data_IF_617383192356
#
_entry.id   IF_617383192356
#
_cell.length_a   1.000
_cell.length_b   1.000
_cell.length_c   1.000
_cell.angle_alpha   90.00
_cell.angle_beta   90.00
_cell.angle_gamma   90.00
#
_symmetry.space_group_name_H-M   'P 1'
#
loop_
_entity.id
_entity.type
_entity.pdbx_description
1 polymer ?
#
# COMPACT_ATOMS: atom_id res chain seq x y z
N UNK A 1 -10.90 26.76 -15.17
CA UNK A 1 -12.38 26.36 -14.57
C UNK A 1 -12.77 26.97 -13.32
N UNK A 2 -13.13 27.83 -13.68
CA UNK A 2 -13.29 29.59 -13.00
C UNK A 2 -13.67 29.52 -11.55
N UNK A 3 -13.23 29.72 -10.73
CA UNK A 3 -13.09 29.16 -9.47
C UNK A 3 -14.77 30.09 -9.02
N UNK A 4 -14.80 31.52 -9.83
CA UNK A 4 -15.67 32.61 -9.55
C UNK A 4 -17.09 32.07 -9.90
N UNK A 5 -17.34 31.29 -10.71
CA UNK A 5 -18.76 30.29 -11.13
C UNK A 5 -18.84 29.36 -10.46
N UNK A 6 -17.91 28.56 -9.47
CA UNK A 6 -18.54 27.19 -8.27
C UNK A 6 -18.72 28.42 -7.51
N UNK A 7 -18.16 29.34 -6.82
CA UNK A 7 -18.23 30.19 -5.61
C UNK A 7 -20.09 30.81 -5.65
N UNK A 8 -20.04 30.95 -7.20
CA UNK A 8 -21.39 31.94 -7.49
C UNK A 8 -22.51 30.36 -7.16
N UNK A 9 -22.15 29.49 -7.69
CA UNK A 9 -23.47 28.46 -7.91
C UNK A 9 -23.68 27.93 -6.62
N UNK A 10 -22.75 27.72 -5.62
CA UNK A 10 -22.56 27.58 -4.40
C UNK A 10 -23.11 28.93 -3.12
N UNK A 11 -23.13 30.11 -3.66
CA UNK A 11 -23.92 30.54 -2.81
C UNK A 11 -25.77 31.16 -3.37
N UNK A 12 -26.16 30.61 -4.40
CA UNK A 12 -27.36 30.18 -4.82
C UNK A 12 -27.84 29.33 -4.29
N UNK A 13 -27.14 28.13 -4.05
CA UNK A 13 -27.60 27.23 -3.54
C UNK A 13 -27.91 27.18 -1.72
N UNK A 14 -26.90 28.06 -1.25
CA UNK A 14 -27.21 28.14 0.35
C UNK A 14 -28.22 29.33 0.38
N UNK A 15 -28.67 29.90 -0.74
CA UNK A 15 -29.13 31.05 -0.40
C UNK A 15 -30.50 30.53 -0.44
N UNK A 16 -31.30 29.17 -1.68
CA UNK A 16 -32.22 28.65 -1.75
C UNK A 16 -32.60 27.85 -0.39
N UNK A 17 -31.08 26.84 0.08
CA UNK A 17 -31.36 26.30 1.52
C UNK A 17 -31.61 27.17 2.61
N UNK A 18 -31.62 28.86 2.81
CA UNK A 18 -32.00 29.57 3.78
C UNK A 18 -33.18 30.07 3.44
N UNK A 19 -33.51 30.11 2.48
CA UNK A 19 -35.19 30.48 1.93
C UNK A 19 -36.26 29.00 2.60
N UNK A 20 -35.73 28.08 2.10
CA UNK A 20 -36.37 26.78 2.56
C UNK A 20 -36.51 26.49 4.16
N UNK A 21 -35.44 26.92 4.93
CA UNK A 21 -35.30 26.85 6.12
C UNK A 21 -36.02 28.28 6.82
N UNK A 22 -36.43 29.10 6.25
CA UNK A 22 -37.06 30.25 7.03
C UNK A 22 -38.66 30.12 7.22
N UNK A 23 -39.30 29.52 5.49
CA UNK A 23 -40.27 29.20 5.38
C UNK A 23 -40.81 27.87 5.99
N UNK A 24 -40.36 26.73 7.29
CA UNK A 24 -40.43 26.10 7.85
C UNK A 24 -39.97 26.57 9.44
N UNK A 25 -39.56 27.14 9.45
CA UNK A 25 -38.97 27.74 10.56
C UNK A 25 -40.59 28.68 11.14
N UNK A 26 -41.15 29.86 9.76
CA UNK A 26 -42.34 30.62 10.64
C UNK A 26 -43.75 29.99 10.25
N UNK A 27 -43.68 29.31 10.23
CA UNK A 27 -45.12 27.84 10.06
C UNK A 27 -45.11 27.54 11.37
N UNK A 28 -46.31 27.26 11.91
CA UNK A 28 -46.52 26.75 13.23
C UNK A 28 -45.90 25.23 13.53
N UNK A 29 -45.31 25.54 14.54
CA UNK A 29 -44.54 24.27 14.81
C UNK A 29 -45.60 22.97 15.69
N UNK A 30 -46.59 22.48 14.98
CA UNK A 30 -47.33 21.55 15.62
C UNK A 30 -47.14 20.46 14.59
N UNK A 31 -46.89 19.28 15.38
CA UNK A 31 -46.18 18.19 15.00
C UNK A 31 -45.40 16.96 14.18
N UNK A 32 -45.16 17.33 13.50
CA UNK A 32 -43.57 16.72 12.39
C UNK A 32 -42.47 17.29 12.97
N UNK A 33 -41.92 16.34 14.24
CA UNK A 33 -40.47 16.72 14.73
C UNK A 33 -39.08 16.06 13.57
N UNK A 34 -40.04 15.11 12.50
CA UNK A 34 -39.29 13.88 12.01
C UNK A 34 -38.66 14.92 10.61
N UNK A 35 -39.52 15.93 10.62
CA UNK A 35 -39.14 16.86 9.29
C UNK A 35 -37.58 18.19 8.80
N UNK A 36 -38.08 17.98 10.59
CA UNK A 36 -36.65 18.63 11.08
C UNK A 36 -35.46 17.59 11.13
N UNK A 37 -35.37 16.70 11.49
CA UNK A 37 -34.25 15.57 11.18
C UNK A 37 -34.19 15.37 9.78
N UNK A 38 -35.35 15.37 8.82
CA UNK A 38 -35.09 14.98 7.38
C UNK A 38 -34.07 16.04 7.09
N UNK A 39 -34.99 17.46 7.19
CA UNK A 39 -33.88 18.39 6.53
C UNK A 39 -32.39 18.97 7.27
N UNK A 40 -32.02 18.31 8.65
CA UNK A 40 -30.97 18.21 9.06
C UNK A 40 -30.07 17.15 8.13
N UNK A 41 -30.41 16.36 7.98
CA UNK A 41 -30.02 14.83 7.23
C UNK A 41 -29.58 15.24 5.76
N UNK A 42 -30.53 16.09 5.13
CA UNK A 42 -30.10 16.83 3.41
C UNK A 42 -28.98 17.81 4.32
N UNK A 43 -28.78 18.73 4.69
CA UNK A 43 -27.46 19.66 5.41
C UNK A 43 -26.44 18.73 5.47
N UNK A 44 -26.65 17.99 6.16
CA UNK A 44 -25.27 17.00 6.77
C UNK A 44 -24.75 16.75 5.39
N UNK A 45 -25.74 16.11 4.52
CA UNK A 45 -25.35 15.40 3.25
C UNK A 45 -24.82 16.22 2.57
N UNK A 46 -25.20 17.10 2.17
CA UNK A 46 -24.82 18.52 1.69
C UNK A 46 -23.55 18.84 1.91
N UNK A 47 -23.11 18.79 3.79
CA UNK A 47 -21.69 19.12 3.93
C UNK A 47 -20.63 17.84 3.41
N UNK A 48 -21.33 16.57 3.88
CA UNK A 48 -20.75 15.66 3.30
C UNK A 48 -20.28 15.78 1.87
N UNK A 49 -21.07 16.02 0.96
CA UNK A 49 -20.92 16.18 -0.56
C UNK A 49 -19.74 17.33 -0.84
N UNK A 50 -19.64 18.37 -0.03
CA UNK A 50 -19.01 19.44 -0.33
C UNK A 50 -17.57 19.29 0.07
N UNK A 51 -17.82 18.71 1.38
CA UNK A 51 -16.29 17.96 1.65
C UNK A 51 -15.52 17.14 1.35
N UNK A 52 -15.99 16.73 0.27
CA UNK A 52 -15.09 15.67 -0.89
C UNK A 52 -15.10 14.17 -0.19
N UNK A 53 -13.84 13.38 -0.77
CA UNK A 53 -14.10 11.98 -0.32
C UNK A 53 -13.39 11.81 1.05
N UNK A 54 -12.54 12.61 1.71
CA UNK A 54 -12.31 12.69 2.97
C UNK A 54 -13.58 12.97 4.31
N UNK A 55 -14.52 13.84 4.26
CA UNK A 55 -15.58 14.00 5.22
C UNK A 55 -16.57 13.04 4.90
N UNK A 56 -16.69 12.36 3.35
CA UNK A 56 -17.57 11.26 3.31
C UNK A 56 -17.25 9.63 3.69
N UNK A 57 -15.72 9.43 3.91
CA UNK A 57 -15.30 8.39 4.58
C UNK A 57 -14.77 8.50 5.83
N UNK A 58 -15.64 9.51 6.39
CA UNK A 58 -15.19 9.58 8.03
C UNK A 58 -16.61 8.93 8.85
N UNK A 59 -17.77 9.24 8.27
CA UNK A 59 -18.80 8.22 8.94
C UNK A 59 -18.65 7.07 8.48
N UNK A 60 -18.24 6.58 7.51
CA UNK A 60 -18.33 5.42 6.71
C UNK A 60 -16.94 4.23 7.55
N UNK A 61 -16.01 4.95 7.77
CA UNK A 61 -15.11 4.37 8.97
C UNK A 61 -15.30 4.16 10.55
N UNK A 62 -15.80 5.15 10.82
CA UNK A 62 -16.98 5.44 12.20
C UNK A 62 -17.85 4.18 12.00
N UNK A 63 -18.49 3.65 11.38
CA UNK A 63 -19.77 2.68 10.99
C UNK A 63 -18.83 1.97 10.72
N UNK A 64 -17.52 1.45 10.14
CA UNK A 64 -17.07 0.23 9.90
C UNK A 64 -16.57 0.12 11.26
N UNK A 65 -15.56 1.13 12.21
CA UNK A 65 -15.36 0.37 13.66
C UNK A 65 -16.15 0.06 14.66
N UNK A 66 -17.79 0.96 14.24
CA UNK A 66 -18.83 0.17 15.14
C UNK A 66 -19.15 -1.53 15.05
N UNK A 67 -19.08 -1.62 14.07
CA UNK A 67 -19.00 -2.87 13.56
C UNK A 67 -18.04 -3.57 13.87
N UNK A 68 -16.82 -3.14 13.99
CA UNK A 68 -15.66 -4.06 14.66
C UNK A 68 -15.66 -4.45 16.31
N UNK A 69 -16.29 -3.32 16.57
CA UNK A 69 -16.70 -2.76 17.92
C UNK A 69 -17.49 -4.47 18.47
N UNK A 70 -18.13 -4.77 17.55
CA UNK A 70 -19.51 -5.81 18.04
C UNK A 70 -18.83 -7.16 18.01
N UNK A 71 -17.33 -7.15 17.36
CA UNK A 71 -16.92 -8.41 17.47
C UNK A 71 -15.47 -8.24 18.57
N UNK A 72 -15.32 -7.31 19.45
CA UNK A 72 -15.13 -7.42 20.65
C UNK A 72 -13.51 -7.04 21.00
N UNK A 73 -13.29 -6.42 19.95
CA UNK A 73 -11.88 -5.89 20.07
C UNK A 73 -12.00 -4.15 20.78
N UNK A 74 -11.15 -4.37 20.93
CA UNK A 74 -10.49 -2.75 21.55
C UNK A 74 -9.92 -2.19 21.15
N UNK A 75 -10.10 -0.67 20.87
CA UNK A 75 -9.38 0.81 20.54
C UNK A 75 -7.88 0.27 20.34
N UNK A 76 -7.14 -0.04 21.81
CA UNK A 76 -5.97 -0.62 21.97
C UNK A 76 -5.50 -1.71 21.19
N UNK A 77 -6.56 -2.72 20.75
CA UNK A 77 -6.00 -3.63 20.26
C UNK A 77 -5.59 -2.90 19.07
N UNK A 78 -6.44 -2.06 17.96
CA UNK A 78 -6.26 -2.10 17.06
C UNK A 78 -5.53 -0.72 16.83
N UNK A 79 -5.03 -0.32 17.80
CA UNK A 79 -3.34 0.51 17.57
C UNK A 79 -1.95 -0.08 17.83
N UNK A 80 -2.60 -1.75 18.51
CA UNK A 80 -1.78 -2.69 18.50
C UNK A 80 -1.05 -3.24 17.15
N UNK A 81 -1.83 -3.69 16.96
CA UNK A 81 -2.59 -4.30 15.65
C UNK A 81 -1.88 -3.35 14.50
N UNK A 82 -1.63 -1.92 14.80
CA UNK A 82 -1.34 -1.49 13.29
C UNK A 82 0.40 -0.94 13.61
N UNK A 83 0.75 -0.74 14.91
CA UNK A 83 2.10 -0.75 15.21
C UNK A 83 2.65 -2.38 14.19
N UNK A 84 1.99 -3.96 15.26
CA UNK A 84 2.37 -4.40 14.61
C UNK A 84 2.89 -4.79 12.76
N UNK A 85 1.42 -4.38 12.32
CA UNK A 85 1.06 -4.29 10.84
C UNK A 85 2.64 -3.32 10.14
N UNK A 86 2.85 -1.84 10.95
CA UNK A 86 4.25 -0.97 10.13
C UNK A 86 5.59 -1.84 10.60
N UNK A 87 5.26 -2.24 11.77
CA UNK A 87 6.53 -2.66 11.99
C UNK A 87 7.15 -4.03 10.88
N UNK A 88 6.12 -5.62 10.44
CA UNK A 88 6.05 -6.17 9.53
C UNK A 88 6.21 -5.13 8.22
N UNK A 89 5.79 -4.43 7.71
CA UNK A 89 5.99 -3.06 6.77
C UNK A 89 7.54 -2.94 6.59
N UNK A 90 8.01 -2.55 7.84
CA UNK A 90 9.41 -1.92 7.99
C UNK A 90 10.18 -3.23 7.27
N UNK A 91 10.14 -4.05 8.10
CA UNK A 91 11.08 -5.43 7.83
C UNK A 91 11.50 -6.07 6.83
N UNK A 92 10.50 -5.82 5.53
CA UNK A 92 11.02 -5.64 4.06
C UNK A 92 10.58 -7.05 3.28
N UNK A 93 10.19 -8.12 4.82
CA UNK A 93 9.49 -9.47 4.45
C UNK A 93 8.10 -9.77 3.25
N UNK A 94 7.31 -8.86 3.60
CA UNK A 94 5.72 -8.44 3.08
C UNK A 94 5.89 -7.31 1.97
N UNK A 95 7.13 -7.03 1.11
CA UNK A 95 6.93 -6.06 0.19
C UNK A 95 6.43 -7.44 -1.13
N UNK A 96 4.95 -7.45 -1.59
CA UNK A 96 4.60 -8.01 -2.44
C UNK A 96 5.17 -7.00 -3.88
N UNK A 97 5.44 -6.34 -3.70
CA UNK A 97 6.08 -4.84 -4.59
C UNK A 97 7.41 -5.01 -5.56
N UNK A 98 7.55 -6.62 -5.42
CA UNK A 98 8.97 -7.26 -6.39
C UNK A 98 8.48 -7.78 -7.43
N UNK A 99 7.38 -7.41 -8.23
CA UNK A 99 7.74 -7.75 -9.45
C UNK A 99 8.31 -6.91 -10.28
N UNK A 100 9.69 -6.91 -11.28
CA UNK A 100 10.20 -6.53 -12.24
C UNK A 100 11.22 -5.27 -11.37
N UNK A 101 12.27 -5.71 -11.03
CA UNK A 101 13.82 -4.79 -11.28
C UNK A 101 14.41 -4.91 -9.74
N UNK A 102 15.36 -5.85 -9.72
CA UNK A 102 16.42 -5.55 -9.41
C UNK A 102 17.24 -4.58 -9.97
N UNK A 103 16.86 -3.28 -9.70
CA UNK A 103 17.77 -2.21 -10.29
C UNK A 103 18.77 -1.21 -9.26
N UNK A 104 18.17 -1.60 -7.55
CA UNK A 104 19.57 -1.45 -7.04
C UNK A 104 20.76 -2.51 -7.05
N UNK A 105 21.50 -2.41 -7.76
CA UNK A 105 22.61 -3.11 -8.22
C UNK A 105 23.70 -2.20 -7.08
N UNK A 106 24.20 -3.26 -5.97
CA UNK A 106 25.14 -3.41 -5.61
C UNK A 106 25.40 -4.88 -6.82
N UNK A 107 25.38 -3.99 -7.87
CA UNK A 107 26.65 -4.51 -8.93
C UNK A 107 27.75 -5.70 -8.17
N UNK A 108 27.15 -7.11 -8.21
CA UNK A 108 28.15 -7.75 -8.03
C UNK A 108 29.96 -7.50 -8.94
N UNK A 109 30.64 -7.05 -8.58
CA UNK A 109 31.84 -7.20 -9.07
C UNK A 109 32.07 -8.34 -9.41
N UNK A 110 33.10 -8.49 -10.81
CA UNK A 110 33.16 -9.86 -11.02
C UNK A 110 34.22 -10.39 -10.32
N UNK A 111 35.16 -9.48 -9.14
CA UNK A 111 35.40 -10.46 -8.03
C UNK A 111 35.30 -11.61 -7.61
N UNK A 112 34.28 -10.52 -7.07
CA UNK A 112 32.53 -11.21 -5.81
C UNK A 112 32.03 -12.56 -6.53
N UNK A 113 31.84 -12.13 -8.25
CA UNK A 113 31.01 -13.33 -8.97
C UNK A 113 31.82 -14.77 -8.55
N UNK A 114 33.15 -14.18 -9.02
CA UNK A 114 34.00 -15.81 -8.75
C UNK A 114 34.61 -16.29 -7.01
N UNK A 115 34.30 -15.07 -6.19
CA UNK A 115 34.70 -15.79 -5.01
C UNK A 115 32.75 -16.41 -4.65
N UNK A 116 32.37 -16.47 -4.60
CA UNK A 116 30.54 -16.98 -4.41
C UNK A 116 30.14 -18.06 -5.41
N UNK A 117 30.71 -18.47 -6.44
CA UNK A 117 30.95 -19.43 -6.96
C UNK A 117 32.28 -20.26 -6.53
N UNK A 118 32.74 -20.28 -5.52
CA UNK A 118 34.09 -20.68 -5.32
C UNK A 118 35.43 -20.89 -6.36
N UNK A 119 35.75 -19.99 -7.26
CA UNK A 119 36.46 -19.97 -8.84
C UNK A 119 37.79 -19.07 -8.51
N UNK A 120 38.66 -19.54 -9.20
CA UNK A 120 39.56 -18.03 -8.41
C UNK A 120 39.76 -17.24 -10.04
N UNK A 121 39.78 -16.23 -9.47
CA UNK A 121 40.34 -15.43 -10.87
C UNK A 121 41.55 -15.10 -12.11
N UNK A 122 42.50 -15.78 -11.50
CA UNK A 122 43.42 -16.22 -11.60
C UNK A 122 43.71 -17.54 -12.83
N UNK A 123 42.89 -18.37 -13.14
CA UNK A 123 42.71 -19.58 -13.34
C UNK A 123 41.82 -19.68 -14.76
N UNK A 124 42.09 -19.70 -15.70
CA UNK A 124 41.36 -20.11 -16.88
C UNK A 124 40.10 -20.47 -16.87
N UNK A 125 39.40 -20.77 -16.29
CA UNK A 125 38.18 -20.98 -15.67
C UNK A 125 37.24 -21.27 -16.98
N UNK A 126 37.03 -22.87 -17.47
CA UNK A 126 36.04 -22.83 -18.48
C UNK A 126 34.32 -22.93 -18.06
N UNK A 127 33.46 -22.25 -19.76
CA UNK A 127 32.36 -22.39 -19.33
C UNK A 127 31.61 -23.69 -18.66
N UNK A 128 32.04 -24.70 -19.08
CA UNK A 128 32.11 -26.35 -17.69
C UNK A 128 31.85 -26.36 -16.73
N UNK A 129 33.03 -25.81 -15.58
CA UNK A 129 33.68 -25.34 -14.86
C UNK A 129 32.91 -24.62 -13.84
N UNK A 130 32.14 -23.28 -14.31
CA UNK A 130 31.26 -22.83 -14.04
C UNK A 130 29.91 -22.84 -13.60
N UNK A 131 29.66 -23.88 -14.71
CA UNK A 131 28.36 -24.70 -14.57
C UNK A 131 28.54 -25.87 -13.70
N UNK A 132 29.43 -26.25 -13.65
CA UNK A 132 29.53 -27.29 -12.04
C UNK A 132 29.57 -26.64 -10.87
N UNK A 133 30.21 -25.86 -11.15
CA UNK A 133 30.37 -25.10 -9.29
C UNK A 133 28.76 -24.27 -9.07
N UNK A 134 28.43 -23.90 -10.04
CA UNK A 134 27.07 -23.07 -10.19
C UNK A 134 25.73 -24.63 -9.64
N UNK A 135 26.00 -25.97 -10.48
CA UNK A 135 25.04 -26.52 -9.89
C UNK A 135 25.23 -27.45 -8.44
N UNK A 136 26.35 -27.04 -8.08
CA UNK A 136 26.86 -28.29 -6.81
C UNK A 136 26.49 -27.39 -5.43
N UNK A 137 26.41 -25.68 -5.84
CA UNK A 137 25.90 -24.41 -5.16
C UNK A 137 24.10 -24.38 -4.70
N UNK A 138 24.20 -24.66 -6.17
CA UNK A 138 22.57 -24.53 -6.38
C UNK A 138 21.53 -25.58 -5.51
N UNK A 139 22.08 -26.68 -5.69
CA UNK A 139 21.53 -28.00 -4.93
C UNK A 139 21.17 -27.64 -3.65
N UNK A 140 22.24 -27.15 -2.85
CA UNK A 140 21.90 -26.79 -1.87
C UNK A 140 21.48 -26.08 -0.84
N UNK A 141 21.14 -24.88 -1.93
CA UNK A 141 20.83 -23.63 -1.39
C UNK A 141 18.66 -23.87 -2.42
N UNK A 142 18.40 -24.07 -2.92
CA UNK A 142 17.50 -24.24 -4.26
C UNK A 142 16.12 -23.93 -3.13
N UNK A 143 15.34 -22.92 -3.57
CA UNK A 143 13.68 -22.65 -2.74
C UNK A 143 13.39 -23.80 -2.85
N UNK A 144 13.14 -24.36 -3.45
CA UNK A 144 12.18 -26.43 -3.35
C UNK A 144 12.78 -26.56 -1.92
N UNK A 145 13.69 -26.58 -1.68
CA UNK A 145 14.36 -27.21 -0.19
C UNK A 145 14.28 -26.22 0.83
N UNK A 146 14.80 -25.35 0.77
CA UNK A 146 13.81 -24.26 1.52
C UNK A 146 13.65 -22.99 0.91
N UNK A 147 12.44 -22.48 1.65
CA UNK A 147 11.78 -20.79 0.73
C UNK A 147 13.04 -19.98 1.65
N UNK A 148 13.60 -20.17 2.30
CA UNK A 148 14.42 -19.20 2.90
C UNK A 148 15.36 -18.92 2.48
N UNK A 149 16.00 -19.89 1.51
CA UNK A 149 17.62 -19.55 0.87
C UNK A 149 16.94 -18.48 -0.70
N UNK A 150 15.60 -18.41 -1.39
CA UNK A 150 15.59 -17.91 -2.62
C UNK A 150 16.37 -16.85 -2.63
N UNK A 151 16.68 -15.92 -1.56
CA UNK A 151 17.80 -14.72 -2.09
C UNK A 151 18.89 -15.44 -2.14
N UNK A 152 19.73 -15.96 -1.52
CA UNK A 152 21.06 -16.61 -1.65
C UNK A 152 20.91 -17.31 -3.16
N UNK A 153 20.12 -17.50 -3.74
CA UNK A 153 19.94 -18.80 -4.70
C UNK A 153 20.25 -17.34 -5.99
N UNK A 154 19.12 -16.53 -6.22
CA UNK A 154 19.47 -15.37 -6.95
C UNK A 154 20.45 -14.44 -6.92
N UNK A 155 21.08 -14.35 -5.76
CA UNK A 155 22.97 -14.17 -6.20
C UNK A 155 23.60 -14.44 -6.86
N UNK A 156 23.63 -16.53 -6.54
CA UNK A 156 24.16 -17.39 -7.28
C UNK A 156 23.89 -17.17 -8.30
N UNK A 157 22.82 -16.94 -8.65
CA UNK A 157 22.65 -16.96 -10.20
C UNK A 157 22.81 -15.56 -11.56
N UNK A 158 22.82 -14.92 -10.21
CA UNK A 158 23.55 -13.11 -10.92
C UNK A 158 25.26 -13.53 -10.72
N UNK A 159 25.95 -14.15 -9.76
CA UNK A 159 27.11 -14.57 -10.22
C UNK A 159 27.51 -15.57 -11.20
N UNK A 160 26.61 -16.45 -11.84
CA UNK A 160 26.75 -17.62 -13.12
C UNK A 160 26.81 -16.28 -14.35
N UNK A 161 25.91 -15.50 -14.00
CA UNK A 161 24.99 -14.53 -15.22
C UNK A 161 26.25 -13.44 -15.77
N UNK A 162 27.15 -13.23 -14.12
CA UNK A 162 28.07 -12.19 -14.57
C UNK A 162 29.67 -12.77 -14.96
N UNK A 163 29.64 -14.02 -14.86
CA UNK A 163 31.02 -14.84 -15.14
C UNK A 163 31.18 -15.19 -16.85
N UNK A 164 30.03 -15.81 -17.17
CA UNK A 164 29.05 -16.06 -18.19
C UNK A 164 29.50 -15.32 -19.43
N UNK A 165 29.52 -14.16 -18.83
CA UNK A 165 29.11 -12.50 -19.76
C UNK A 165 30.62 -12.26 -20.09
N UNK A 166 31.46 -12.38 -19.05
CA UNK A 166 33.05 -12.38 -19.10
C UNK A 166 33.89 -13.08 -19.85
N UNK A 167 33.61 -14.23 -19.82
CA UNK A 167 33.88 -15.51 -20.67
C UNK A 167 33.50 -15.51 -21.90
N UNK A 168 32.23 -15.06 -22.27
CA UNK A 168 31.59 -15.27 -23.55
C UNK A 168 31.96 -14.02 -24.70
#
# INVERSE_FOLDING_TARGET
MNIIIYTLIIIVGIYFLLKLFNKVFLGNRAKNSNFYLFLLLIFFALIMAVGGKFIFSLPLTLASLAFLKLKGMSIFQLISLFRLLQTLKASGRFSFKQNNKFSNSSMISLAEAYKILNLDINKNVSKEDVQKAYLKIQKKIHPDISPETARLSAIVNEAREIILKNIS
#
